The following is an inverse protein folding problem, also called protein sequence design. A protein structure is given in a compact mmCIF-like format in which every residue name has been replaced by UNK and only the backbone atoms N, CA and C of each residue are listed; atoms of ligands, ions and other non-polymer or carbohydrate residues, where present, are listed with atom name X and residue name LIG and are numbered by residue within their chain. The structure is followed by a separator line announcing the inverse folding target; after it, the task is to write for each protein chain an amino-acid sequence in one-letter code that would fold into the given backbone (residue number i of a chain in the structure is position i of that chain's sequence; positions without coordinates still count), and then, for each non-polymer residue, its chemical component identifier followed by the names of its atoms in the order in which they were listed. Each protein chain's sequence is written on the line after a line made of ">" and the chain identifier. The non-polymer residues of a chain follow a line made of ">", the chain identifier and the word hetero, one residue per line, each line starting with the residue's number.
data_IF_417246266778
#
_entry.id   IF_417246266778
#
_cell.length_a   1.000
_cell.length_b   1.000
_cell.length_c   1.000
_cell.angle_alpha   90.00
_cell.angle_beta   90.00
_cell.angle_gamma   90.00
#
_symmetry.space_group_name_H-M   'P 1'
#
loop_
_entity.id
_entity.type
_entity.pdbx_description
1 polymer ?
#
# COMPACT_ATOMS: atom_id res chain seq x y z
N UNK A 1 21.07 21.15 -7.17
CA UNK A 1 22.20 20.10 -6.27
C UNK A 1 22.53 18.95 -7.37
N UNK A 2 24.04 18.91 -7.63
CA UNK A 2 24.38 17.88 -8.03
C UNK A 2 24.39 16.44 -7.58
N UNK A 3 24.05 15.70 -8.13
CA UNK A 3 24.26 14.18 -7.31
C UNK A 3 25.15 13.90 -7.62
N UNK A 4 26.55 13.70 -6.60
CA UNK A 4 27.56 13.03 -6.21
C UNK A 4 27.44 11.76 -7.67
N UNK A 5 27.01 10.78 -7.03
CA UNK A 5 27.02 9.45 -7.63
C UNK A 5 26.83 9.95 -10.08
N UNK A 6 26.48 11.23 -10.11
CA UNK A 6 26.74 11.52 -11.39
C UNK A 6 27.66 12.65 -11.95
N UNK A 7 28.25 12.89 -10.67
CA UNK A 7 29.49 13.75 -10.94
C UNK A 7 30.35 12.61 -11.64
N UNK A 8 30.87 11.76 -10.55
CA UNK A 8 31.53 10.58 -10.72
C UNK A 8 31.71 9.61 -12.41
N UNK A 9 29.65 9.35 -12.18
CA UNK A 9 29.80 8.67 -13.58
C UNK A 9 30.55 9.40 -15.27
N UNK A 10 30.25 10.67 -15.15
CA UNK A 10 30.29 11.05 -16.16
C UNK A 10 31.87 11.31 -16.62
N UNK A 11 32.51 11.54 -15.56
CA UNK A 11 34.24 11.10 -15.55
C UNK A 11 34.56 9.75 -16.04
N UNK A 12 33.89 9.23 -15.89
CA UNK A 12 33.37 7.54 -16.59
C UNK A 12 32.94 6.89 -17.46
N UNK A 13 33.07 7.39 -18.45
CA UNK A 13 31.68 7.30 -19.57
C UNK A 13 32.18 5.89 -20.14
N UNK A 14 32.73 5.04 -20.26
CA UNK A 14 33.02 3.80 -20.84
C UNK A 14 32.43 2.27 -19.92
N UNK A 15 32.17 3.22 -18.75
CA UNK A 15 31.25 2.22 -17.61
C UNK A 15 30.02 1.85 -17.71
N UNK A 16 29.10 2.05 -18.29
CA UNK A 16 27.49 2.02 -18.76
C UNK A 16 26.87 1.78 -16.94
N UNK A 17 27.74 0.89 -16.47
CA UNK A 17 26.54 0.55 -15.75
C UNK A 17 27.42 0.78 -13.83
N UNK A 18 28.64 1.54 -14.08
CA UNK A 18 28.91 2.18 -12.56
C UNK A 18 28.02 3.06 -12.15
N UNK A 19 26.97 3.64 -12.58
CA UNK A 19 26.00 4.98 -12.10
C UNK A 19 25.05 3.75 -10.83
N UNK A 20 24.81 2.98 -11.26
CA UNK A 20 23.94 2.17 -10.73
C UNK A 20 24.49 1.26 -9.88
N UNK A 21 25.52 0.97 -9.75
CA UNK A 21 26.56 0.00 -9.08
C UNK A 21 27.78 0.84 -7.88
N UNK A 22 27.09 2.37 -7.59
CA UNK A 22 27.79 3.06 -6.76
C UNK A 22 27.10 3.54 -5.53
N UNK A 23 27.56 2.14 -4.63
CA UNK A 23 26.86 2.13 -3.55
C UNK A 23 27.45 2.90 -2.02
N UNK A 24 26.58 2.80 -1.09
CA UNK A 24 27.25 3.66 0.50
C UNK A 24 27.46 2.61 1.18
N UNK A 25 28.99 2.18 1.96
CA UNK A 25 29.73 1.23 2.17
C UNK A 25 28.66 0.94 3.32
N UNK A 26 28.38 -0.85 4.02
CA UNK A 26 28.15 -0.99 4.85
C UNK A 26 28.30 0.19 6.27
N UNK A 27 27.48 -0.15 7.36
CA UNK A 27 27.90 0.74 8.31
C UNK A 27 28.80 0.53 9.40
N UNK A 28 29.24 -0.39 9.45
CA UNK A 28 30.33 -0.99 9.85
C UNK A 28 31.74 -0.94 9.19
N UNK A 29 31.69 -0.87 8.02
CA UNK A 29 32.84 -0.47 7.14
C UNK A 29 33.09 0.96 7.23
N UNK A 30 32.00 2.10 7.09
CA UNK A 30 31.59 3.19 7.93
C UNK A 30 33.00 4.03 8.80
N UNK A 31 32.71 2.71 10.02
CA UNK A 31 33.22 3.08 11.17
C UNK A 31 34.89 2.58 11.14
N UNK A 32 35.28 2.03 9.97
CA UNK A 32 36.57 1.26 9.63
C UNK A 32 37.22 2.68 8.88
N UNK A 33 36.56 3.86 8.04
CA UNK A 33 37.16 4.80 7.39
C UNK A 33 37.14 5.82 8.17
N UNK A 34 37.19 5.68 9.28
CA UNK A 34 37.38 6.71 10.33
C UNK A 34 36.07 7.71 10.29
N UNK A 35 35.14 7.40 9.89
CA UNK A 35 33.79 8.24 8.97
C UNK A 35 33.78 9.28 8.44
N UNK A 36 34.51 9.02 7.40
CA UNK A 36 34.58 9.82 6.12
C UNK A 36 33.99 9.62 4.98
N UNK A 37 32.88 9.99 4.56
CA UNK A 37 31.98 10.11 3.20
C UNK A 37 32.54 9.54 2.51
N UNK A 38 32.30 8.25 1.73
CA UNK A 38 32.72 7.29 0.66
C UNK A 38 31.45 6.40 -0.13
N UNK A 39 31.86 6.63 -1.28
CA UNK A 39 31.04 5.67 -2.22
C UNK A 39 31.71 4.36 -2.54
N UNK A 40 31.32 3.30 -2.38
CA UNK A 40 31.92 2.56 -2.87
C UNK A 40 31.54 1.75 -4.42
N UNK A 41 32.14 0.85 -5.23
CA UNK A 41 31.44 -0.06 -6.38
C UNK A 41 32.45 -0.94 -6.28
N UNK A 42 31.64 -2.22 -6.42
CA UNK A 42 31.79 -3.09 -5.62
C UNK A 42 32.22 -4.33 -7.04
N UNK A 43 33.38 -4.56 -7.64
CA UNK A 43 33.33 -5.36 -8.63
C UNK A 43 32.82 -6.91 -9.48
N UNK A 44 32.04 -6.89 -10.50
CA UNK A 44 31.79 -8.34 -10.98
C UNK A 44 32.87 -9.10 -10.87
N UNK A 45 32.74 -10.41 -10.35
CA UNK A 45 33.50 -11.74 -10.23
C UNK A 45 33.97 -12.10 -11.77
N UNK A 46 33.39 -11.74 -12.80
CA UNK A 46 33.83 -11.87 -14.37
C UNK A 46 34.61 -11.86 -15.00
N UNK A 47 35.57 -10.58 -14.49
CA UNK A 47 35.87 -9.23 -14.95
C UNK A 47 37.38 -9.75 -15.14
N UNK A 48 37.73 -10.78 -14.44
CA UNK A 48 39.57 -10.79 -14.27
C UNK A 48 40.69 -10.25 -14.71
N UNK A 49 40.81 -10.17 -16.20
CA UNK A 49 41.63 -9.73 -17.05
C UNK A 49 41.07 -7.83 -16.78
N UNK A 50 40.17 -7.58 -17.12
CA UNK A 50 39.71 -6.24 -17.48
C UNK A 50 39.15 -5.39 -16.46
N UNK A 51 39.05 -6.10 -15.58
CA UNK A 51 39.57 -5.67 -13.74
C UNK A 51 41.14 -5.26 -13.50
N UNK A 52 41.84 -5.66 -14.02
CA UNK A 52 43.04 -5.18 -14.23
C UNK A 52 43.61 -3.72 -14.50
N UNK A 53 42.88 -3.46 -16.09
CA UNK A 53 42.86 -3.15 -16.92
C UNK A 53 42.04 -1.85 -16.30
N UNK A 54 40.84 -1.61 -16.08
CA UNK A 54 40.05 -1.07 -15.31
C UNK A 54 40.63 -0.61 -14.02
N UNK A 55 41.19 -1.09 -12.99
CA UNK A 55 41.72 -0.37 -11.87
C UNK A 55 42.49 0.20 -12.37
N UNK A 56 43.36 -0.56 -13.12
CA UNK A 56 44.62 0.83 -13.68
C UNK A 56 43.99 1.88 -13.81
N UNK A 57 43.13 2.31 -15.16
CA UNK A 57 42.54 3.41 -15.41
C UNK A 57 42.21 4.41 -14.63
N UNK A 58 41.17 3.75 -13.78
CA UNK A 58 40.98 4.39 -12.48
C UNK A 58 41.84 4.60 -11.35
N UNK A 59 42.85 4.13 -10.86
CA UNK A 59 43.92 4.79 -10.35
C UNK A 59 44.90 6.25 -11.41
N UNK A 60 44.87 5.63 -12.69
CA UNK A 60 45.72 6.96 -13.35
C UNK A 60 44.57 8.44 -13.54
N UNK A 61 43.09 7.99 -13.29
CA UNK A 61 42.38 9.09 -13.16
C UNK A 61 42.37 9.99 -12.39
N UNK A 62 42.30 11.73 -13.10
CA UNK A 62 42.29 11.99 -11.94
C UNK A 62 40.67 12.74 -11.76
N UNK A 63 39.98 12.64 -10.70
CA UNK A 63 38.53 13.09 -10.63
C UNK A 63 38.52 13.73 -10.16
N UNK A 64 37.37 15.11 -10.41
CA UNK A 64 37.41 16.20 -9.82
C UNK A 64 37.67 16.52 -8.35
N UNK A 65 38.65 17.35 -8.10
CA UNK A 65 39.02 17.34 -6.96
C UNK A 65 38.25 18.41 -5.94
N UNK A 66 37.01 18.82 -6.82
CA UNK A 66 35.63 19.16 -5.90
C UNK A 66 34.94 18.20 -4.88
N UNK A 67 34.47 17.07 -6.02
CA UNK A 67 33.95 16.02 -5.35
C UNK A 67 34.75 14.67 -4.53
N UNK A 68 36.05 14.52 -5.40
CA UNK A 68 36.52 13.63 -4.71
C UNK A 68 37.86 13.79 -4.18
N UNK A 69 38.03 13.62 -2.87
CA UNK A 69 39.48 13.31 -1.71
C UNK A 69 40.48 12.42 -2.32
N UNK A 70 39.61 11.28 -2.39
CA UNK A 70 41.01 10.26 -2.73
C UNK A 70 40.02 9.34 -3.52
N UNK A 71 40.79 8.43 -4.77
CA UNK A 71 40.47 6.96 -4.68
C UNK A 71 41.34 5.97 -4.30
N UNK A 72 41.01 4.78 -3.69
CA UNK A 72 41.54 3.55 -3.49
C UNK A 72 40.69 2.60 -3.87
N UNK A 73 41.69 2.03 -4.48
CA UNK A 73 41.86 0.35 -5.15
C UNK A 73 41.88 -0.31 -4.31
N UNK A 74 40.40 -1.36 -3.56
CA UNK A 74 41.01 -2.69 -2.23
C UNK A 74 40.58 -3.63 -3.45
N UNK A 75 41.86 -4.28 -3.45
CA UNK A 75 41.80 -5.73 -4.30
C UNK A 75 40.93 -6.65 -3.56
N UNK A 76 40.69 -7.98 -4.17
CA UNK A 76 39.98 -9.07 -3.45
C UNK A 76 40.99 -9.52 -3.16
N UNK A 77 40.09 -10.19 -1.36
CA UNK A 77 40.66 -11.16 -0.53
C UNK A 77 39.81 -11.48 -0.05
N UNK A 78 39.81 -13.27 0.15
CA UNK A 78 39.02 -13.85 0.47
C UNK A 78 37.66 -14.17 -0.22
N UNK A 79 37.07 -13.98 0.78
CA UNK A 79 35.28 -14.00 -0.15
C UNK A 79 34.71 -12.67 -0.25
N UNK A 80 35.61 -11.40 -0.47
CA UNK A 80 35.66 -10.47 -0.63
C UNK A 80 35.88 -10.05 -2.27
N UNK A 81 34.83 -9.36 -2.80
CA UNK A 81 35.24 -9.06 -4.34
C UNK A 81 36.24 -7.52 -4.18
N UNK A 82 37.04 -7.33 -5.17
CA UNK A 82 37.30 -5.75 -5.63
C UNK A 82 36.49 -4.65 -5.18
N UNK A 83 36.53 -3.87 -5.29
CA UNK A 83 36.16 -2.63 -5.05
C UNK A 83 37.04 -1.32 -5.24
N UNK A 84 36.26 -0.30 -5.35
CA UNK A 84 36.86 1.18 -5.67
C UNK A 84 35.65 1.89 -4.63
N UNK A 85 36.66 2.67 -3.72
CA UNK A 85 36.48 3.53 -2.95
C UNK A 85 36.38 4.66 -3.37
N UNK A 86 35.42 5.70 -2.97
CA UNK A 86 35.40 7.48 -3.74
C UNK A 86 35.38 8.22 -2.32
N UNK A 87 36.54 8.11 -1.90
CA UNK A 87 36.52 8.73 -0.57
C UNK A 87 36.07 10.45 -1.20
N UNK A 88 35.10 11.14 -0.28
CA UNK A 88 34.45 12.08 -0.79
C UNK A 88 34.74 13.67 -0.03
N UNK A 89 34.78 14.83 -0.37
CA UNK A 89 35.11 16.22 0.24
C UNK A 89 34.33 16.30 0.95
N UNK A 90 34.86 16.09 2.56
CA UNK A 90 33.68 16.32 3.22
C UNK A 90 33.25 18.12 3.66
N UNK A 91 33.89 18.85 3.24
CA UNK A 91 33.81 20.44 3.31
C UNK A 91 33.39 21.23 2.00
N UNK A 92 33.75 20.74 0.92
CA UNK A 92 32.81 21.04 0.35
C UNK A 92 31.64 20.25 0.13
N UNK A 93 30.95 19.20 0.56
CA UNK A 93 29.62 18.89 0.52
C UNK A 93 29.05 19.66 1.66
N UNK A 94 29.53 19.62 2.74
CA UNK A 94 28.78 20.80 3.80
C UNK A 94 28.51 22.22 3.41
N UNK A 95 29.36 22.50 2.82
CA UNK A 95 29.40 24.47 2.01
C UNK A 95 28.21 23.83 1.28
N UNK A 96 28.43 23.27 -0.11
CA UNK A 96 27.30 22.67 -0.37
C UNK A 96 26.05 22.28 0.15
N UNK A 97 25.92 21.83 0.68
CA UNK A 97 24.47 21.44 1.37
C UNK A 97 23.66 22.85 2.08
N UNK A 98 24.74 23.51 3.45
CA UNK A 98 24.71 24.86 4.06
C UNK A 98 24.38 25.88 2.92
N UNK A 99 24.93 26.07 1.47
CA UNK A 99 24.73 27.30 0.99
C UNK A 99 23.69 27.01 -0.23
N UNK A 100 23.41 25.32 -0.56
CA UNK A 100 22.31 25.18 -1.06
C UNK A 100 21.02 25.93 -0.13
N UNK A 101 20.47 26.55 -0.99
CA UNK A 101 19.07 27.27 -0.43
C UNK A 101 18.20 26.09 -0.42
N UNK A 102 17.53 25.68 0.08
CA UNK A 102 16.11 24.46 0.26
C UNK A 102 15.36 24.69 -1.60
N UNK A 103 16.30 24.28 -2.43
CA UNK A 103 15.60 24.92 -3.86
C UNK A 103 14.83 23.60 -3.87
N UNK A 104 13.47 24.10 -3.90
CA UNK A 104 12.07 23.63 -3.67
C UNK A 104 12.21 23.15 -5.54
N UNK A 105 12.91 22.93 -5.83
CA UNK A 105 13.13 22.09 -7.27
C UNK A 105 13.14 20.51 -6.92
N UNK A 106 11.69 20.62 -6.91
CA UNK A 106 11.21 18.59 -6.80
C UNK A 106 11.83 18.43 -8.02
N UNK A 107 12.41 16.98 -7.91
CA UNK A 107 13.10 16.24 -9.25
C UNK A 107 11.58 16.27 -10.01
N UNK A 108 11.08 16.73 -10.83
CA UNK A 108 10.15 16.85 -11.73
C UNK A 108 10.00 15.25 -12.31
N UNK A 109 9.23 14.45 -12.04
CA UNK A 109 9.05 13.27 -13.17
C UNK A 109 8.24 13.91 -14.41
N UNK A 110 8.21 13.43 -15.43
CA UNK A 110 7.43 13.81 -16.74
C UNK A 110 6.24 14.19 -15.77
N UNK A 111 5.36 15.61 -16.08
CA UNK A 111 4.10 15.94 -15.85
C UNK A 111 2.82 14.26 -15.78
N UNK A 112 3.00 14.32 -16.73
CA UNK A 112 2.32 12.88 -17.37
C UNK A 112 2.14 11.83 -16.49
N UNK A 113 2.94 11.83 -15.36
CA UNK A 113 3.04 10.29 -14.46
C UNK A 113 1.95 10.79 -13.12
N UNK A 114 1.00 9.93 -12.82
CA UNK A 114 0.52 9.66 -11.98
C UNK A 114 0.24 8.55 -11.45
N UNK A 115 0.27 8.57 -9.93
CA UNK A 115 0.26 7.33 -9.39
C UNK A 115 -0.67 7.08 -8.04
N UNK A 116 -1.17 6.47 -8.39
CA UNK A 116 -2.42 5.96 -7.43
C UNK A 116 -1.62 4.75 -6.41
N UNK A 117 -2.37 5.44 -5.17
CA UNK A 117 -1.90 4.59 -3.91
C UNK A 117 -3.41 4.01 -2.87
N UNK A 118 -3.82 3.03 -3.36
CA UNK A 118 -4.90 2.54 -2.29
C UNK A 118 -4.30 1.58 -1.17
N UNK A 119 -5.39 2.20 0.02
CA UNK A 119 -4.35 1.81 1.31
C UNK A 119 -5.72 1.99 2.28
N UNK A 120 -5.84 1.81 3.41
CA UNK A 120 -6.81 1.34 4.73
C UNK A 120 -7.24 0.75 4.28
N UNK A 121 -8.22 0.95 3.16
CA UNK A 121 -9.42 0.17 2.62
C UNK A 121 -10.33 -0.60 3.56
N UNK A 122 -11.06 -0.46 4.74
CA UNK A 122 -12.00 -1.00 5.98
C UNK A 122 -12.90 -1.49 5.60
N UNK A 123 -13.61 -2.48 5.99
CA UNK A 123 -15.52 -3.07 5.56
C UNK A 123 -15.88 -2.09 6.24
N UNK A 124 -17.02 -1.54 5.75
CA UNK A 124 -17.91 -0.61 6.55
C UNK A 124 -18.61 -1.61 7.70
N UNK A 125 -18.72 -0.59 8.77
CA UNK A 125 -19.59 -0.77 9.62
C UNK A 125 -19.51 -1.52 10.80
N UNK A 126 -17.68 -1.50 10.56
CA UNK A 126 -16.76 -2.53 12.01
C UNK A 126 -15.67 -1.42 12.12
N UNK A 127 -15.60 -1.29 13.72
CA UNK A 127 -14.73 -0.33 13.92
C UNK A 127 -13.16 -0.30 13.60
N UNK A 128 -12.58 0.39 13.97
CA UNK A 128 -11.08 0.58 13.21
C UNK A 128 -10.10 -0.15 14.20
N UNK A 129 -9.75 -1.17 13.81
CA UNK A 129 -8.57 -1.72 14.80
C UNK A 129 -7.29 -1.48 14.23
N UNK A 130 -6.39 -1.54 14.97
CA UNK A 130 -4.92 -1.41 14.81
C UNK A 130 -4.23 -2.25 13.86
N UNK A 131 -5.14 -3.57 12.97
CA UNK A 131 -4.70 -4.44 11.97
C UNK A 131 -5.02 -3.33 10.99
N UNK A 132 -5.83 -2.26 10.76
CA UNK A 132 -5.76 -1.18 9.73
C UNK A 132 -4.88 -0.27 9.52
N UNK A 133 -4.21 0.17 10.80
CA UNK A 133 -3.26 0.85 10.94
C UNK A 133 -1.75 0.82 10.21
N UNK A 134 -1.55 -0.28 9.36
CA UNK A 134 -0.20 -0.79 8.95
C UNK A 134 -0.54 -0.17 7.23
N UNK A 135 -1.63 -0.55 6.95
CA UNK A 135 -2.12 -0.01 5.45
C UNK A 135 -2.17 1.47 5.64
N UNK A 136 -3.00 1.75 6.39
CA UNK A 136 -3.11 3.16 6.67
C UNK A 136 -1.63 3.80 6.81
N UNK A 137 -1.16 3.64 7.67
CA UNK A 137 0.27 4.52 7.64
C UNK A 137 1.50 4.21 6.81
N UNK A 138 1.59 3.17 5.75
CA UNK A 138 2.18 2.84 4.91
C UNK A 138 2.21 3.46 3.49
N UNK A 139 0.65 3.17 3.30
CA UNK A 139 0.34 4.22 2.23
C UNK A 139 0.18 5.59 2.30
N UNK A 140 0.21 6.03 3.58
CA UNK A 140 -0.05 7.68 3.70
C UNK A 140 1.59 7.91 3.56
N UNK A 141 2.61 7.63 3.81
CA UNK A 141 3.88 7.22 3.53
C UNK A 141 4.23 7.56 2.21
N UNK A 142 3.87 6.15 1.75
CA UNK A 142 4.10 6.64 -0.09
C UNK A 142 3.44 7.29 -0.88
N UNK A 143 2.71 7.71 -0.34
CA UNK A 143 1.39 8.74 -1.10
C UNK A 143 2.01 10.62 -1.03
N UNK A 144 2.83 10.59 0.45
CA UNK A 144 3.47 11.66 0.50
C UNK A 144 4.91 11.76 -0.18
N UNK A 145 5.42 10.50 0.28
CA UNK A 145 6.97 10.49 -0.53
C UNK A 145 6.64 10.98 -2.39
N UNK A 146 5.96 10.22 -3.07
CA UNK A 146 5.56 10.33 -4.30
C UNK A 146 4.84 11.71 -4.86
N UNK A 147 4.10 12.37 -4.03
CA UNK A 147 3.64 13.71 -4.57
C UNK A 147 5.27 14.30 -3.88
N UNK A 148 5.77 14.49 -2.64
CA UNK A 148 7.09 14.99 -2.55
C UNK A 148 8.28 14.99 -3.62
N UNK A 149 8.30 13.77 -4.61
CA UNK A 149 8.67 13.36 -5.82
C UNK A 149 8.04 14.35 -6.94
N UNK A 150 7.01 14.87 -6.85
CA UNK A 150 6.52 15.60 -8.04
C UNK A 150 5.57 14.76 -8.91
N UNK A 151 5.45 13.55 -8.35
CA UNK A 151 4.48 12.94 -9.08
C UNK A 151 3.09 13.42 -8.56
N UNK A 152 1.98 13.46 -9.97
CA UNK A 152 0.63 13.62 -9.40
C UNK A 152 0.38 12.31 -8.47
N UNK A 153 -0.34 12.75 -7.52
CA UNK A 153 -0.39 11.36 -6.28
C UNK A 153 -2.27 10.80 -6.12
N UNK A 154 -2.49 10.31 -6.25
CA UNK A 154 -4.20 10.03 -5.68
C UNK A 154 -4.24 9.19 -4.71
N UNK A 155 -4.53 9.56 -3.59
CA UNK A 155 -5.03 8.87 -2.52
C UNK A 155 -6.21 8.16 -2.10
N UNK A 156 -6.42 6.73 -2.75
CA UNK A 156 -7.95 6.28 -2.78
C UNK A 156 -7.84 5.46 -1.51
N UNK A 157 -9.05 5.11 -1.24
CA UNK A 157 -9.78 4.49 -0.31
C UNK A 157 -10.83 3.52 -0.57
N UNK A 158 -11.00 2.38 -1.11
CA UNK A 158 -11.33 1.44 -1.14
C UNK A 158 -12.29 0.77 -0.55
N UNK A 159 -13.79 1.37 0.03
CA UNK A 159 -14.47 0.70 1.33
C UNK A 159 -14.52 -0.70 1.00
N UNK A 160 -14.72 -1.46 1.95
CA UNK A 160 -15.53 -3.07 1.77
C UNK A 160 -16.96 -2.89 2.32
N UNK A 161 -17.77 -2.94 1.53
CA UNK A 161 -19.13 -2.59 1.22
C UNK A 161 -19.74 -3.57 0.53
N UNK A 162 -19.91 -4.02 0.07
CA UNK A 162 -20.34 -5.88 -0.82
C UNK A 162 -19.90 -7.03 0.27
N UNK A 163 -20.99 -7.97 0.02
CA UNK A 163 -20.80 -9.49 0.51
C UNK A 163 -22.29 -9.57 1.27
N UNK A 164 -22.09 -10.62 1.82
CA UNK A 164 -23.27 -10.96 2.73
C UNK A 164 -23.06 -10.48 4.09
N UNK A 165 -21.93 -10.30 4.32
CA UNK A 165 -21.52 -9.60 5.95
C UNK A 165 -22.59 -8.46 6.29
N UNK A 166 -23.36 -7.77 4.96
CA UNK A 166 -24.24 -6.42 5.41
C UNK A 166 -25.78 -7.00 5.17
N UNK A 167 -25.94 -8.23 4.44
CA UNK A 167 -27.27 -8.87 5.01
C UNK A 167 -27.38 -9.30 6.43
N UNK A 168 -26.44 -9.57 6.89
CA UNK A 168 -26.56 -9.86 8.68
C UNK A 168 -26.63 -8.98 8.92
N UNK A 169 -25.75 -7.47 8.40
CA UNK A 169 -25.79 -6.19 8.93
C UNK A 169 -27.25 -5.45 9.60
N UNK A 170 -28.19 -5.36 8.08
CA UNK A 170 -29.46 -5.22 7.94
C UNK A 170 -30.34 -6.17 8.92
N UNK A 171 -30.00 -7.40 8.87
CA UNK A 171 -31.15 -8.29 9.67
C UNK A 171 -30.45 -7.73 11.28
N UNK A 172 -29.53 -7.41 11.76
CA UNK A 172 -29.06 -7.20 13.15
C UNK A 172 -29.90 -6.36 13.41
N UNK A 173 -30.05 -5.12 12.75
CA UNK A 173 -30.59 -3.90 13.22
C UNK A 173 -31.88 -3.97 13.15
N UNK A 174 -32.62 -4.96 12.18
CA UNK A 174 -34.16 -5.20 12.26
C UNK A 174 -34.24 -6.36 13.68
N UNK A 175 -33.56 -7.20 14.33
CA UNK A 175 -33.51 -7.80 15.18
C UNK A 175 -33.62 -7.38 16.94
N UNK A 176 -32.66 -6.71 16.27
CA UNK A 176 -32.32 -5.68 17.96
C UNK A 176 -33.66 -4.60 17.87
N UNK A 177 -34.10 -4.36 17.21
CA UNK A 177 -35.53 -3.55 16.81
C UNK A 177 -34.47 -1.67 17.40
N UNK A 178 -33.40 -1.55 16.08
CA UNK A 178 -32.51 -0.24 16.85
C UNK A 178 -33.70 1.01 16.60
N UNK A 179 -33.19 1.69 17.04
CA UNK A 179 -33.93 2.99 17.35
C UNK A 179 -32.97 3.96 16.39
N UNK A 180 -33.91 5.11 15.64
CA UNK A 180 -33.28 6.13 14.83
C UNK A 180 -32.53 6.98 16.09
N UNK A 181 -32.73 7.27 17.25
CA UNK A 181 -31.87 7.98 18.46
C UNK A 181 -30.66 7.44 18.91
N UNK A 182 -30.80 5.76 18.84
CA UNK A 182 -29.89 4.87 19.37
C UNK A 182 -28.61 4.96 17.89
N UNK A 183 -29.00 4.98 16.99
CA UNK A 183 -28.07 5.39 15.59
C UNK A 183 -27.73 6.56 15.48
N UNK A 184 -27.82 7.36 15.94
CA UNK A 184 -27.51 9.14 15.77
C UNK A 184 -26.18 8.83 16.78
N UNK A 185 -26.64 8.51 17.94
CA UNK A 185 -25.93 8.68 19.24
C UNK A 185 -24.59 7.73 19.00
N UNK A 186 -24.15 6.41 18.70
CA UNK A 186 -23.52 5.87 18.40
C UNK A 186 -23.56 4.91 17.03
N UNK A 187 -23.45 5.44 15.82
CA UNK A 187 -23.56 4.93 14.28
C UNK A 187 -22.74 3.38 14.71
N UNK A 188 -21.87 3.72 14.59
CA UNK A 188 -20.59 2.50 14.10
C UNK A 188 -20.89 1.48 15.63
N UNK A 189 -20.40 1.86 16.83
CA UNK A 189 -20.94 0.92 17.71
C UNK A 189 -22.03 -0.14 17.70
N UNK A 190 -23.16 0.77 17.52
CA UNK A 190 -24.73 0.17 17.16
C UNK A 190 -24.88 -0.70 16.23
N UNK A 191 -24.20 -0.51 14.75
CA UNK A 191 -23.96 -1.41 13.71
C UNK A 191 -23.14 -2.68 13.77
N UNK A 192 -22.25 -2.13 14.46
CA UNK A 192 -21.13 -3.33 15.05
C UNK A 192 -22.17 -4.32 15.74
N UNK A 193 -22.54 -4.03 17.05
CA UNK A 193 -23.52 -4.65 17.46
C UNK A 193 -24.24 -5.41 17.07
N UNK A 194 -24.68 -4.92 16.44
CA UNK A 194 -26.43 -5.57 15.53
C UNK A 194 -25.45 -6.70 14.39
N UNK A 195 -24.30 -6.24 13.98
CA UNK A 195 -23.86 -7.13 12.87
C UNK A 195 -23.47 -8.23 13.69
N UNK A 196 -22.85 -8.29 14.94
CA UNK A 196 -22.49 -9.55 16.21
C UNK A 196 -23.33 -10.32 16.18
N UNK A 197 -25.08 -9.35 16.78
CA UNK A 197 -25.59 -10.51 17.52
C UNK A 197 -26.30 -11.23 16.09
N UNK A 198 -26.44 -10.65 14.93
CA UNK A 198 -27.09 -11.39 13.69
C UNK A 198 -26.00 -12.96 13.12
N UNK A 199 -24.87 -12.29 13.15
CA UNK A 199 -23.52 -13.37 12.92
C UNK A 199 -23.81 -14.71 13.78
N UNK A 200 -24.04 -14.06 15.07
CA UNK A 200 -24.40 -15.22 15.86
C UNK A 200 -25.73 -16.05 15.87
N UNK A 201 -26.71 -15.21 15.87
CA UNK A 201 -27.88 -16.06 15.71
C UNK A 201 -28.21 -17.01 14.49
N UNK A 202 -27.26 -16.27 12.93
CA UNK A 202 -27.20 -16.85 11.98
C UNK A 202 -26.04 -18.21 12.25
N UNK A 203 -24.75 -18.12 12.64
CA UNK A 203 -24.63 -19.32 13.35
C UNK A 203 -25.36 -20.69 13.43
N UNK A 204 -26.88 -20.09 14.51
CA UNK A 204 -27.51 -21.07 15.68
C UNK A 204 -28.51 -21.39 14.26
N UNK A 205 -28.46 -20.83 13.64
CA UNK A 205 -30.05 -20.95 12.64
C UNK A 205 -30.01 -20.86 11.29
N UNK A 206 -29.97 -21.96 10.46
CA UNK A 206 -30.01 -21.47 9.19
C UNK A 206 -31.35 -20.78 8.35
N UNK A 207 -32.10 -20.64 9.36
CA UNK A 207 -33.52 -19.55 7.94
C UNK A 207 -32.59 -18.26 8.53
N UNK A 208 -32.13 -17.77 9.81
CA UNK A 208 -31.78 -16.53 10.33
C UNK A 208 -30.75 -16.29 8.87
N UNK A 209 -29.65 -17.26 9.04
CA UNK A 209 -28.47 -17.44 7.57
C UNK A 209 -29.24 -17.37 6.08
N UNK A 210 -30.36 -17.78 6.29
CA UNK A 210 -30.90 -17.54 4.84
C UNK A 210 -31.52 -16.36 4.40
N UNK A 211 -32.21 -15.86 6.14
CA UNK A 211 -32.64 -14.44 5.91
C UNK A 211 -31.61 -13.60 5.11
N UNK A 212 -30.79 -13.52 5.86
CA UNK A 212 -29.45 -12.69 5.77
C UNK A 212 -29.18 -12.90 4.18
N UNK A 213 -29.10 -13.91 3.73
CA UNK A 213 -28.84 -13.95 2.08
C UNK A 213 -30.10 -13.21 1.33
N UNK A 214 -31.01 -13.50 1.83
CA UNK A 214 -32.07 -12.70 1.20
C UNK A 214 -31.87 -11.42 0.99
N UNK A 215 -31.94 -10.70 2.38
CA UNK A 215 -31.95 -9.54 2.63
C UNK A 215 -30.60 -8.55 1.82
N UNK A 216 -29.30 -9.60 1.78
CA UNK A 216 -28.59 -9.09 1.02
C UNK A 216 -28.93 -9.07 -0.64
N UNK A 217 -29.35 -9.88 -1.24
CA UNK A 217 -29.96 -10.10 -2.29
C UNK A 217 -30.68 -8.98 -2.80
N UNK A 218 -31.43 -8.66 -1.91
CA UNK A 218 -32.87 -7.52 -2.61
C UNK A 218 -31.52 -6.50 -2.57
N UNK A 219 -30.71 -6.32 -1.29
CA UNK A 219 -29.79 -4.96 -1.53
C UNK A 219 -29.04 -4.65 -3.03
N UNK A 220 -29.07 -5.74 -3.43
CA UNK A 220 -27.91 -6.14 -4.88
C UNK A 220 -28.66 -5.91 -5.97
N UNK A 221 -30.02 -6.20 -5.59
CA UNK A 221 -31.32 -6.28 -6.75
C UNK A 221 -31.58 -4.73 -7.04
N UNK A 222 -31.30 -3.77 -6.17
CA UNK A 222 -31.57 -2.76 -5.66
C UNK A 222 -33.21 -2.36 -5.41
N UNK A 223 -33.98 -3.87 -5.30
CA UNK A 223 -35.24 -3.88 -5.30
C UNK A 223 -36.24 -3.43 -4.02
N UNK A 224 -35.49 -2.56 -3.12
CA UNK A 224 -35.95 -2.15 -1.82
C UNK A 224 -35.33 -0.72 -1.47
N UNK A 225 -36.12 0.48 -2.02
CA UNK A 225 -35.67 1.55 -1.88
C UNK A 225 -35.22 2.08 -0.52
N UNK A 226 -36.04 1.17 0.81
CA UNK A 226 -35.70 1.77 1.84
C UNK A 226 -34.23 1.47 2.52
N UNK A 227 -34.13 -0.31 1.78
CA UNK A 227 -32.51 -0.55 2.60
C UNK A 227 -31.95 0.32 1.73
N UNK A 228 -31.70 0.63 0.50
CA UNK A 228 -30.80 1.52 -0.01
C UNK A 228 -30.83 2.68 0.35
N UNK A 229 -32.42 3.51 0.88
CA UNK A 229 -31.56 4.54 1.33
C UNK A 229 -30.86 4.60 3.18
N UNK A 230 -30.73 3.44 3.73
CA UNK A 230 -30.21 2.82 5.03
C UNK A 230 -28.98 2.79 4.94
N UNK A 231 -28.77 2.30 3.60
CA UNK A 231 -27.13 2.02 3.17
C UNK A 231 -26.39 3.05 2.86
N UNK A 232 -27.42 4.08 2.06
CA UNK A 232 -26.46 5.16 1.91
C UNK A 232 -26.08 6.12 3.39
N UNK A 233 -26.61 6.01 3.83
CA UNK A 233 -26.97 6.32 5.34
C UNK A 233 -25.45 5.48 6.32
N UNK A 234 -25.13 4.31 6.31
CA UNK A 234 -24.33 3.47 6.83
C UNK A 234 -22.93 3.98 6.41
N UNK A 235 -23.14 3.93 5.03
CA UNK A 235 -21.99 4.22 4.71
C UNK A 235 -21.34 5.78 5.05
N UNK A 236 -22.53 6.76 5.03
CA UNK A 236 -21.80 7.91 5.48
C UNK A 236 -21.12 8.29 6.88
N UNK A 237 -22.04 7.53 7.66
CA UNK A 237 -21.61 7.22 9.51
C UNK A 237 -20.13 6.81 9.18
N UNK A 238 -19.92 5.46 8.43
CA UNK A 238 -18.76 4.89 8.47
C UNK A 238 -17.68 6.36 7.78
N UNK A 239 -17.58 6.77 6.74
CA UNK A 239 -16.93 7.77 6.32
C UNK A 239 -16.56 8.81 7.67
N UNK A 240 -17.52 9.17 7.78
CA UNK A 240 -17.78 10.16 9.24
C UNK A 240 -16.81 9.90 10.35
N UNK A 241 -17.31 8.51 10.98
CA UNK A 241 -16.27 8.15 12.08
C UNK A 241 -14.39 7.83 11.24
N UNK A 242 -14.37 7.22 10.31
CA UNK A 242 -13.38 6.78 9.89
C UNK A 242 -12.59 8.73 9.56
N UNK A 243 -13.00 9.53 9.24
CA UNK A 243 -12.87 10.71 8.86
C UNK A 243 -11.94 11.14 9.92
N UNK A 244 -12.23 11.35 11.42
CA UNK A 244 -11.89 11.92 12.86
C UNK A 244 -10.51 10.79 12.97
N UNK A 245 -10.62 9.68 12.60
CA UNK A 245 -9.43 8.87 12.61
C UNK A 245 -8.23 9.19 11.67
N UNK A 246 -8.50 8.90 10.56
CA UNK A 246 -7.74 9.62 9.86
C UNK A 246 -6.98 11.36 10.06
N UNK A 247 -7.95 12.00 10.25
CA UNK A 247 -7.53 13.56 10.31
C UNK A 247 -6.88 13.38 11.65
N UNK A 248 -6.72 12.55 12.83
CA UNK A 248 -6.00 12.27 13.86
C UNK A 248 -4.53 11.90 13.13
N UNK A 249 -4.86 10.75 12.51
CA UNK A 249 -3.20 10.03 11.65
C UNK A 249 -2.48 11.07 10.68
N UNK A 250 -3.43 12.62 10.64
CA UNK A 250 -2.69 13.35 9.31
C UNK A 250 -2.72 12.75 8.42
N UNK A 251 -4.20 11.98 7.85
CA UNK A 251 -4.20 11.35 6.87
C UNK A 251 -5.29 11.57 5.95
N UNK A 252 -5.53 12.06 4.75
CA UNK A 252 -6.50 12.33 4.05
C UNK A 252 -6.15 11.34 2.83
N UNK A 253 -7.44 11.73 2.27
CA UNK A 253 -8.47 10.91 0.78
C UNK A 253 -8.55 11.50 -0.34
N UNK A 254 -8.20 11.59 -1.53
CA UNK A 254 -8.53 12.39 -2.22
C UNK A 254 -9.91 11.40 -3.30
N UNK A 255 -10.10 10.13 -3.23
CA UNK A 255 -11.09 9.62 -3.63
C UNK A 255 -11.84 8.25 -2.62
N UNK A 256 -12.78 8.32 -2.30
CA UNK A 256 -13.45 7.15 -1.73
C UNK A 256 -14.19 6.34 -2.94
N UNK A 257 -14.40 4.99 -2.96
CA UNK A 257 -14.62 4.48 -3.75
C UNK A 257 -15.27 2.84 -2.87
N UNK A 258 -15.82 2.57 -3.90
CA UNK A 258 -16.96 1.39 -2.83
C UNK A 258 -17.02 -0.12 -3.86
N UNK A 259 -17.31 -1.48 -3.08
CA UNK A 259 -17.15 -2.43 -3.86
C UNK A 259 -18.25 -2.09 -4.64
N UNK A 260 -19.30 -2.40 -3.87
CA UNK A 260 -20.64 -1.89 -4.29
C UNK A 260 -21.02 -0.87 -5.79
N UNK A 261 -19.94 -0.27 -5.95
CA UNK A 261 -20.16 1.41 -6.89
C UNK A 261 -20.00 0.77 -8.08
N UNK A 262 -19.79 -0.81 -8.02
CA UNK A 262 -19.01 -1.64 -9.99
C UNK A 262 -20.75 -2.33 -9.83
N UNK A 263 -21.39 -2.40 -10.78
CA UNK A 263 -22.43 -3.04 -10.88
C UNK A 263 -22.29 -4.25 -11.80
N UNK A 264 -23.38 -4.86 -11.55
CA UNK A 264 -23.49 -6.57 -11.93
C UNK A 264 -23.83 -6.26 -13.38
N UNK A 265 -23.72 -4.92 -14.01
CA UNK A 265 -23.35 -5.00 -15.46
C UNK A 265 -21.97 -5.07 -15.71
N UNK A 266 -21.45 -4.31 -14.93
CA UNK A 266 -19.83 -3.61 -15.21
C UNK A 266 -19.11 -5.44 -14.94
N UNK A 267 -19.27 -6.14 -13.80
CA UNK A 267 -19.16 -7.31 -13.97
C UNK A 267 -18.84 -8.34 -14.83
N UNK A 268 -20.18 -8.59 -15.53
CA UNK A 268 -20.74 -9.11 -16.90
C UNK A 268 -20.13 -9.28 -17.86
N UNK A 269 -19.54 -7.69 -17.76
CA UNK A 269 -18.64 -7.23 -19.30
C UNK A 269 -17.35 -7.76 -18.73
N UNK A 270 -16.76 -7.63 -18.01
CA UNK A 270 -15.62 -8.48 -17.77
C UNK A 270 -15.23 -10.09 -17.83
N UNK A 271 -16.96 -10.71 -17.52
CA UNK A 271 -16.99 -12.01 -17.42
C UNK A 271 -16.78 -11.98 -18.67
N UNK A 272 -17.64 -11.63 -19.49
CA UNK A 272 -17.59 -11.51 -21.36
C UNK A 272 -16.03 -11.51 -21.94
N UNK A 273 -15.53 -10.48 -21.79
CA UNK A 273 -14.41 -10.29 -22.23
C UNK A 273 -13.54 -11.55 -21.75
N UNK A 274 -13.41 -11.85 -20.57
CA UNK A 274 -12.59 -13.07 -20.33
C UNK A 274 -12.90 -14.26 -21.07
N UNK A 275 -14.56 -14.81 -21.20
CA UNK A 275 -14.96 -16.14 -21.77
C UNK A 275 -14.30 -15.70 -23.41
N UNK A 276 -14.17 -14.41 -24.09
CA UNK A 276 -14.03 -14.36 -25.12
C UNK A 276 -12.58 -14.35 -25.75
N UNK A 277 -11.94 -13.88 -24.61
CA UNK A 277 -10.26 -14.68 -24.51
C UNK A 277 -10.21 -15.48 -24.16
N UNK A 278 -10.78 -16.75 -24.17
CA UNK A 278 -10.38 -18.04 -23.82
C UNK A 278 -10.09 -17.79 -22.09
N UNK A 279 -9.89 -17.47 -21.53
CA UNK A 279 -9.44 -17.38 -19.97
C UNK A 279 -10.55 -17.59 -19.42
N UNK A 280 -11.72 -18.03 -19.07
CA UNK A 280 -12.71 -18.03 -18.26
C UNK A 280 -12.68 -19.49 -18.21
N UNK A 281 -12.83 -20.30 -18.01
CA UNK A 281 -13.11 -21.83 -18.40
C UNK A 281 -14.19 -22.42 -17.15
N UNK A 282 -15.05 -23.16 -17.38
CA UNK A 282 -15.98 -23.74 -16.96
C UNK A 282 -15.64 -25.10 -16.61
N UNK A 283 -15.91 -25.46 -15.54
CA UNK A 283 -15.73 -26.37 -14.28
C UNK A 283 -16.26 -27.48 -14.22
N UNK A 284 -16.77 -28.76 -14.28
CA UNK A 284 -17.77 -29.81 -14.01
C UNK A 284 -18.74 -29.41 -12.88
N UNK A 285 -18.18 -28.82 -12.06
CA UNK A 285 -18.90 -28.66 -10.64
C UNK A 285 -20.07 -27.50 -11.16
N UNK A 286 -20.15 -26.59 -12.21
CA UNK A 286 -20.73 -25.37 -12.41
C UNK A 286 -19.86 -24.16 -12.17
N UNK A 287 -18.85 -24.44 -11.61
CA UNK A 287 -17.69 -23.10 -11.13
C UNK A 287 -17.03 -22.65 -12.75
N UNK A 288 -17.08 -21.23 -12.62
CA UNK A 288 -15.59 -20.68 -13.84
C UNK A 288 -14.89 -20.36 -13.11
N UNK A 289 -13.53 -20.55 -13.85
CA UNK A 289 -12.46 -20.62 -13.03
C UNK A 289 -11.53 -19.64 -14.47
N UNK A 290 -10.54 -18.69 -13.70
CA UNK A 290 -9.17 -18.64 -14.48
C UNK A 290 -7.73 -19.07 -14.03
N UNK A 291 -7.31 -19.84 -15.21
CA UNK A 291 -6.04 -20.54 -14.87
C UNK A 291 -4.50 -19.52 -14.42
N UNK A 292 -3.83 -19.38 -13.47
CA UNK A 292 -2.72 -18.26 -12.86
C UNK A 292 -1.62 -18.98 -12.62
N UNK A 293 -0.50 -19.35 -13.23
CA UNK A 293 0.63 -19.94 -12.80
C UNK A 293 0.39 -21.03 -12.24
N UNK A 294 -0.39 -22.12 -13.20
CA UNK A 294 -0.85 -23.33 -12.88
C UNK A 294 -1.80 -23.87 -11.94
N UNK A 295 -2.51 -22.70 -11.25
CA UNK A 295 -3.12 -22.50 -10.41
C UNK A 295 -4.86 -22.12 -10.75
N UNK A 296 -5.93 -23.17 -10.31
CA UNK A 296 -6.97 -22.55 -10.41
C UNK A 296 -7.61 -21.95 -9.71
N UNK A 297 -8.51 -20.88 -10.02
CA UNK A 297 -8.81 -19.71 -9.01
C UNK A 297 -10.03 -19.58 -9.99
N UNK A 298 -11.27 -19.33 -8.58
CA UNK A 298 -12.98 -19.41 -9.40
C UNK A 298 -13.00 -17.73 -9.14
N UNK A 299 -13.75 -17.70 -10.24
CA UNK A 299 -14.23 -16.13 -10.74
C UNK A 299 -15.82 -16.43 -10.13
N UNK A 300 -16.04 -17.64 -11.01
CA UNK A 300 -17.83 -17.48 -10.15
C UNK A 300 -17.98 -18.61 -9.62
N UNK A 301 -18.94 -19.21 -8.94
CA UNK A 301 -19.48 -19.96 -7.88
C UNK A 301 -20.35 -20.83 -8.61
N UNK A 302 -20.71 -22.39 -8.12
CA UNK A 302 -21.63 -22.92 -8.66
C UNK A 302 -23.07 -22.44 -8.89
N UNK A 303 -23.63 -21.77 -7.92
CA UNK A 303 -24.26 -20.91 -7.54
C UNK A 303 -24.79 -19.80 -9.04
N UNK A 304 -23.84 -19.39 -9.73
CA UNK A 304 -23.70 -18.56 -10.48
C UNK A 304 -23.20 -17.14 -9.77
N UNK A 305 -23.09 -16.92 -8.31
CA UNK A 305 -22.50 -15.99 -8.15
C UNK A 305 -21.14 -15.45 -7.91
N UNK A 306 -21.05 -13.73 -8.24
CA UNK A 306 -19.09 -13.43 -8.48
C UNK A 306 -18.48 -13.54 -7.29
N UNK A 307 -17.31 -13.98 -7.62
CA UNK A 307 -16.19 -13.84 -6.40
C UNK A 307 -15.38 -12.09 -6.35
N UNK A 308 -15.10 -11.91 -5.04
CA UNK A 308 -14.17 -10.36 -5.12
C UNK A 308 -13.48 -10.21 -6.16
N UNK A 309 -12.40 -11.46 -6.80
CA UNK A 309 -11.32 -11.41 -7.78
C UNK A 309 -12.22 -10.54 -8.80
N UNK A 310 -13.35 -11.14 -9.37
CA UNK A 310 -14.15 -10.31 -10.58
C UNK A 310 -14.60 -8.81 -10.63
N UNK A 311 -14.81 -8.63 -9.43
CA UNK A 311 -15.21 -7.34 -8.75
C UNK A 311 -14.12 -5.99 -8.92
N UNK A 312 -12.73 -6.70 -8.55
CA UNK A 312 -11.15 -6.04 -8.08
C UNK A 312 -10.98 -5.73 -9.47
N UNK A 313 -11.03 -6.89 -10.89
CA UNK A 313 -10.85 -6.22 -11.98
C UNK A 313 -11.43 -5.32 -12.71
N UNK A 314 -12.87 -5.44 -12.31
CA UNK A 314 -13.87 -4.43 -12.67
C UNK A 314 -13.01 -3.07 -12.15
N UNK A 315 -12.76 -2.63 -10.58
CA UNK A 315 -12.05 -2.13 -10.29
C UNK A 315 -11.40 -1.27 -10.73
N UNK A 316 -10.37 -2.18 -11.04
CA UNK A 316 -8.86 -1.76 -12.11
C UNK A 316 -8.88 -1.24 -12.93
N UNK A 317 -9.93 -1.69 -14.10
CA UNK A 317 -10.04 -1.52 -15.42
C UNK A 317 -10.77 -0.16 -15.67
N UNK A 318 -11.78 0.25 -14.77
CA UNK A 318 -12.64 1.77 -14.23
C UNK A 318 -11.16 2.86 -14.10
N UNK A 319 -10.64 2.33 -12.71
CA UNK A 319 -9.58 3.20 -12.57
C UNK A 319 -8.57 3.52 -13.34
N UNK A 320 -8.07 2.57 -13.97
CA UNK A 320 -7.14 2.76 -15.67
C UNK A 320 -8.15 3.44 -16.50
N UNK A 321 -9.52 3.51 -16.81
CA UNK A 321 -10.00 4.44 -17.62
C UNK A 321 -10.35 5.90 -17.20
N UNK A 322 -10.47 6.16 -15.76
CA UNK A 322 -10.75 7.10 -15.11
C UNK A 322 -9.47 7.97 -14.92
N UNK A 323 -8.16 6.82 -14.55
CA UNK A 323 -7.33 8.30 -14.11
C UNK A 323 -6.48 7.68 -14.53
N UNK A 324 -6.17 7.20 -15.47
CA UNK A 324 -4.97 7.40 -16.66
C UNK A 324 -3.92 6.99 -15.72
N UNK A 325 -4.06 6.39 -15.10
CA UNK A 325 -2.20 5.93 -14.18
C UNK A 325 -1.54 5.44 -14.65
N UNK A 326 0.02 5.75 -14.42
CA UNK A 326 1.31 5.35 -14.77
C UNK A 326 1.69 3.99 -13.63
N UNK A 327 0.99 4.53 -12.46
CA UNK A 327 1.51 3.26 -11.05
C UNK A 327 0.48 3.30 -10.68
N UNK A 328 -0.39 1.84 -9.81
CA UNK A 328 -0.95 1.66 -9.13
C UNK A 328 -0.50 1.02 -7.86
N UNK A 329 -0.65 1.34 -6.83
CA UNK A 329 0.07 0.69 -5.68
C UNK A 329 -1.09 0.16 -4.62
N UNK A 330 -1.20 -1.16 -4.05
CA UNK A 330 -2.19 -1.72 -3.12
C UNK A 330 -1.18 -1.87 -2.49
N UNK A 331 -1.68 -0.89 -0.99
CA UNK A 331 -1.14 -1.54 0.28
C UNK A 331 -1.75 -2.36 1.19
N UNK A 332 -1.24 -3.96 1.48
CA UNK A 332 -2.52 -4.80 1.77
C UNK A 332 -1.77 -6.17 2.18
N UNK A 333 -2.09 -6.57 3.14
CA UNK A 333 -1.58 -7.90 3.98
C UNK A 333 -0.98 -9.16 2.88
N UNK A 334 0.41 -9.24 3.53
CA UNK A 334 0.78 -10.72 2.22
C UNK A 334 0.20 -11.58 2.28
N UNK A 335 -1.04 -12.36 3.02
CA UNK A 335 -1.90 -12.78 3.34
C UNK A 335 -2.47 -12.95 1.86
N UNK A 336 -2.95 -11.63 1.11
CA UNK A 336 -3.48 -11.14 -0.06
C UNK A 336 -2.70 -11.41 -1.14
N UNK A 337 -1.37 -12.26 -1.02
CA UNK A 337 -0.68 -12.22 -2.17
C UNK A 337 -1.27 -12.97 -3.33
N UNK A 338 -1.81 -14.23 -3.23
CA UNK A 338 -2.02 -14.91 -4.54
C UNK A 338 -3.42 -14.24 -4.94
N UNK A 339 -4.35 -13.56 -4.04
CA UNK A 339 -5.52 -12.78 -4.68
C UNK A 339 -4.82 -11.50 -6.18
N UNK A 340 -3.86 -10.93 -5.32
CA UNK A 340 -3.13 -9.49 -6.12
C UNK A 340 -2.67 -10.40 -7.31
N UNK A 341 -1.84 -11.68 -7.54
CA UNK A 341 -1.41 -12.22 -8.48
C UNK A 341 -2.28 -12.19 -9.26
N UNK A 342 -3.20 -12.96 -8.96
CA UNK A 342 -4.33 -13.51 -9.82
C UNK A 342 -5.21 -12.09 -10.48
N UNK A 343 -5.59 -11.21 -9.84
CA UNK A 343 -6.08 -9.69 -10.32
C UNK A 343 -4.76 -9.36 -11.42
N UNK A 344 -3.66 -8.88 -10.70
CA UNK A 344 -3.21 -8.49 -12.17
C UNK A 344 -2.43 -8.99 -13.34
N UNK A 345 -2.48 -10.37 -12.99
CA UNK A 345 -2.58 -11.49 -14.35
C UNK A 345 -3.31 -11.27 -15.71
N UNK A 346 -4.62 -11.75 -14.50
CA UNK A 346 -5.79 -11.38 -15.57
C UNK A 346 -6.12 -10.12 -15.75
N UNK A 347 -6.51 -9.28 -15.41
CA UNK A 347 -6.70 -7.92 -15.84
C UNK A 347 -5.30 -7.47 -17.01
N UNK A 348 -4.28 -7.27 -17.13
CA UNK A 348 -3.40 -7.49 -17.96
C UNK A 348 -3.89 -8.30 -19.27
N UNK A 349 -4.32 -9.91 -19.09
CA UNK A 349 -4.71 -10.50 -20.05
C UNK A 349 -5.72 -10.10 -20.72
N UNK A 350 -6.75 -9.21 -20.62
CA UNK A 350 -7.76 -8.32 -20.79
C UNK A 350 -7.70 -6.91 -21.35
N UNK A 351 -7.02 -6.84 -20.71
CA UNK A 351 -6.47 -4.97 -21.43
C UNK A 351 -5.24 -4.68 -21.10
N UNK A 352 -5.06 -4.98 -23.11
CA UNK A 352 -3.56 -4.16 -23.56
C UNK A 352 -3.32 -3.00 -23.52
N UNK A 353 -4.18 -1.82 -22.65
CA UNK A 353 -3.58 -0.51 -21.84
C UNK A 353 -2.67 -0.99 -20.71
N UNK A 354 -3.04 -2.09 -20.39
CA UNK A 354 -2.48 -2.24 -18.49
C UNK A 354 -1.21 -2.97 -18.81
N UNK A 355 0.12 -2.78 -18.19
CA UNK A 355 1.30 -3.74 -18.19
C UNK A 355 1.32 -3.45 -16.51
N UNK A 356 1.71 -5.00 -16.30
CA UNK A 356 2.32 -5.51 -14.85
C UNK A 356 3.12 -4.61 -14.21
N UNK A 357 4.19 -4.24 -14.54
CA UNK A 357 5.34 -3.03 -14.24
C UNK A 357 4.21 -1.51 -13.42
N UNK A 358 3.12 -1.75 -13.90
CA UNK A 358 2.40 -0.52 -13.40
C UNK A 358 1.59 -0.61 -12.34
N UNK A 359 1.23 -1.77 -11.91
CA UNK A 359 0.92 -2.91 -10.92
C UNK A 359 1.32 -3.61 -9.65
N UNK A 360 1.46 -3.03 -8.80
CA UNK A 360 2.39 -2.91 -7.18
C UNK A 360 1.79 -3.02 -6.26
N UNK A 361 2.01 -5.04 -5.49
CA UNK A 361 1.04 -4.93 -4.25
C UNK A 361 2.37 -4.61 -3.67
N UNK A 362 1.84 -3.43 -2.54
CA UNK A 362 2.91 -3.18 -1.03
C UNK A 362 2.19 -4.32 -0.17
N UNK A 363 3.22 -5.34 0.18
CA UNK A 363 2.64 -6.18 1.25
C UNK A 363 3.55 -5.61 2.38
N UNK A 364 2.36 -5.94 3.25
CA UNK A 364 3.53 -5.98 4.87
C UNK A 364 2.55 -6.75 5.96
N UNK A 365 3.52 -7.31 6.95
CA UNK A 365 2.83 -8.86 7.59
C UNK A 365 1.81 -8.37 8.72
N UNK A 366 1.13 -9.31 9.25
CA UNK A 366 -0.30 -9.29 9.96
C UNK A 366 0.68 -8.91 11.17
N UNK A 367 -0.15 -8.46 12.19
CA UNK A 367 0.06 -8.19 13.78
C UNK A 367 -0.55 -9.12 14.38
N UNK A 368 0.56 -9.44 15.08
CA UNK A 368 0.14 -10.84 15.99
C UNK A 368 -0.57 -10.08 17.15
N UNK A 369 -1.21 -11.73 17.58
CA UNK A 369 -1.72 -11.34 18.89
C UNK A 369 -3.46 -10.75 19.14
N UNK A 370 -3.96 -9.73 17.98
CA UNK A 370 -5.34 -9.80 17.96
C UNK A 370 -6.46 -10.74 17.06
N UNK A 371 -7.41 -11.24 17.71
CA UNK A 371 -8.10 -12.10 17.11
C UNK A 371 -9.80 -11.42 17.51
N UNK A 372 -10.26 -10.85 16.36
CA UNK A 372 -12.20 -10.67 16.03
C UNK A 372 -12.53 -11.56 16.71
N UNK A 373 -12.28 -12.70 16.25
CA UNK A 373 -13.26 -13.77 16.95
C UNK A 373 -13.06 -14.36 18.12
N UNK A 374 -12.39 -14.37 18.95
CA UNK A 374 -12.09 -13.75 20.34
C UNK A 374 -12.62 -13.00 21.24
N UNK A 375 -13.06 -12.04 20.62
CA UNK A 375 -13.98 -10.53 21.14
C UNK A 375 -12.12 -9.70 21.72
N UNK A 376 -10.94 -10.36 21.11
CA UNK A 376 -9.92 -9.11 21.62
C UNK A 376 -9.25 -8.26 20.55
N UNK A 377 -10.34 -7.61 20.02
CA UNK A 377 -10.45 -6.37 18.78
C UNK A 377 -9.53 -5.30 19.43
N UNK A 378 -8.66 -4.73 19.29
CA UNK A 378 -8.13 -3.86 19.74
C UNK A 378 -8.57 -2.48 18.94
N UNK A 379 -9.61 -1.65 19.75
CA UNK A 379 -10.09 -0.64 18.41
C UNK A 379 -8.43 0.66 18.35
N UNK A 380 -7.96 1.26 17.61
CA UNK A 380 -7.07 2.30 17.21
C UNK A 380 -7.34 3.14 18.24
N UNK A 381 -8.76 3.93 18.23
CA UNK A 381 -8.99 5.08 19.24
C UNK A 381 -8.02 4.79 20.08
N UNK A 382 -8.43 3.34 21.13
CA UNK A 382 -7.67 3.04 22.43
C UNK A 382 -6.51 3.23 22.63
N UNK A 383 -5.72 2.56 21.41
CA UNK A 383 -4.18 2.71 21.89
C UNK A 383 -3.52 3.96 21.40
N UNK A 384 -4.38 4.97 20.75
CA UNK A 384 -3.72 6.25 20.44
C UNK A 384 -4.22 7.63 21.29
N UNK A 385 -5.54 6.64 22.40
CA UNK A 385 -5.73 7.42 23.84
C UNK A 385 -5.21 6.95 24.90
N UNK A 386 -4.42 5.84 25.20
CA UNK A 386 -3.37 5.29 26.09
C UNK A 386 -1.98 5.55 25.47
N UNK A 387 -1.20 5.60 24.62
CA UNK A 387 -0.57 6.45 24.11
C UNK A 387 -0.36 7.66 24.25
N UNK A 388 -1.21 8.78 23.76
CA UNK A 388 -1.09 10.10 24.58
C UNK A 388 -0.78 10.59 26.11
N UNK A 389 -1.99 9.43 26.83
CA UNK A 389 -1.35 9.23 27.78
C UNK A 389 -0.43 9.25 28.72
N UNK A 390 0.38 8.42 28.34
CA UNK A 390 1.55 7.94 28.91
C UNK A 390 2.44 9.01 28.36
N UNK A 391 2.66 9.68 27.07
CA UNK A 391 3.53 10.56 26.92
C UNK A 391 3.28 11.99 28.02
N UNK A 392 2.26 12.05 27.91
CA UNK A 392 1.63 13.35 28.84
C UNK A 392 2.08 13.15 30.46
N UNK A 393 1.95 12.16 30.84
CA UNK A 393 3.03 11.44 31.97
C UNK A 393 4.16 11.75 31.95
N UNK A 394 4.89 10.97 30.91
CA UNK A 394 6.37 11.02 30.83
C UNK A 394 6.38 12.90 30.71
N UNK A 395 6.58 13.53 29.84
CA UNK A 395 6.05 14.72 30.05
C UNK A 395 5.86 15.79 31.24
N UNK A 396 5.52 15.31 32.12
CA UNK A 396 5.06 15.94 33.40
C UNK A 396 6.16 15.51 33.97
N UNK A 397 6.51 14.54 34.16
CA UNK A 397 7.72 13.57 35.07
C UNK A 397 9.13 14.09 34.72
N UNK A 398 9.29 14.79 33.43
CA UNK A 398 10.41 15.06 32.98
C UNK A 398 11.33 16.26 33.57
N UNK A 399 11.86 16.55 34.53
CA UNK A 399 12.84 17.56 34.81
C UNK A 399 12.98 18.45 33.74
N UNK A 400 12.67 19.61 33.40
CA UNK A 400 13.71 20.72 32.55
C UNK A 400 14.86 20.84 32.76
N UNK A 401 15.76 21.52 31.74
CA UNK A 401 17.27 21.67 32.20
C UNK A 401 17.37 23.29 32.98
N UNK A 402 16.05 23.71 32.61
CA UNK A 402 16.38 25.14 33.27
C UNK A 402 16.41 24.45 34.72
N UNK A 403 17.70 25.21 35.71
CA UNK A 403 18.08 25.51 36.83
C UNK A 403 17.48 26.55 36.80
N UNK A 404 16.67 26.48 38.05
CA UNK A 404 15.55 27.97 38.73
C UNK A 404 16.94 28.66 39.56
N UNK A 405 17.28 29.23 39.17
CA UNK A 405 18.50 30.38 39.63
C UNK A 405 17.11 30.91 41.00
N UNK A 406 17.72 30.29 42.31
CA UNK A 406 17.02 30.78 42.85
C UNK A 406 17.12 32.71 43.27
#
# INVERSE_FOLDING_TARGET
>A
MIRIRRAICEQLPHLKNACHALEVPAKNQVLQNARRPTLEWILPSAVAQQERELLEMVKEHRFDDTYVEKVRVVPSAARRAAKIEFQLQPQIFVEQLLQTKLSTSKPYPSPTEHILVEYSSPNIAKPFHVGHLRSTIIGNVLANLHQHLGYRTTRLNYLGDWGTQFGLLALGVILENVTDEEMQVSPIEVLYKSYVAANKAAEESPEIAKRARDLFAALEAGTDETMAKQWQQYRKYTIEDLSKVYKRLGVHFDSYEWESQYSQMQILDILDKLRHAGLLQPEQDGREIVVIDGRRIPIIKSDGSTLYLARDIAALLERLSRFQFSRLLYVVDNGQADHFNALFKTAVAVESRLNLDQLQHVKFGRIHGMSTRQGKAIFLKDVLDEARDIMREKRNFTATTKKTKL
#
